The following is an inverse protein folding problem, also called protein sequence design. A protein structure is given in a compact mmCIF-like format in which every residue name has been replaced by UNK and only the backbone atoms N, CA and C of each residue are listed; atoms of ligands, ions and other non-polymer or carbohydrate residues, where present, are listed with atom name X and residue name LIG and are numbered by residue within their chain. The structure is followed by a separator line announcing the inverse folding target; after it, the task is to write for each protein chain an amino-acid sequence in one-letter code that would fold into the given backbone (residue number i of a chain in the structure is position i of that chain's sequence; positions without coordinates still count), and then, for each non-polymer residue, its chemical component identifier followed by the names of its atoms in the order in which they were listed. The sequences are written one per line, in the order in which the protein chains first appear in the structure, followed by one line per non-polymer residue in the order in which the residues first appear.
data_IF_845683404131
#
_entry.id   IF_845683404131
#
_cell.length_a   1.000
_cell.length_b   1.000
_cell.length_c   1.000
_cell.angle_alpha   90.00
_cell.angle_beta   90.00
_cell.angle_gamma   90.00
#
_symmetry.space_group_name_H-M   'P 1'
#
loop_
_entity.id
_entity.type
_entity.pdbx_description
1 polymer ?
#
# COMPACT_ATOMS: atom_id res chain seq x y z
N UNK A 1 -15.35 -2.49 14.12
CA UNK A 1 -15.72 -4.33 13.84
C UNK A 1 -16.57 -5.22 14.48
N UNK A 2 -17.73 -5.64 13.85
CA UNK A 2 -18.61 -5.85 14.53
C UNK A 2 -18.36 -7.49 14.45
N UNK A 3 -19.21 -7.91 15.51
CA UNK A 3 -19.07 -9.60 16.21
C UNK A 3 -20.37 -10.35 15.84
N UNK A 4 -20.85 -11.40 15.27
CA UNK A 4 -22.08 -11.98 15.18
C UNK A 4 -21.74 -12.63 16.13
N UNK A 5 -23.24 -12.53 17.27
CA UNK A 5 -23.28 -13.31 18.51
C UNK A 5 -24.70 -14.07 17.80
N UNK A 6 -24.57 -15.55 18.79
CA UNK A 6 -25.55 -16.27 17.92
C UNK A 6 -26.46 -16.13 19.12
N UNK A 7 -27.70 -16.78 19.52
CA UNK A 7 -28.98 -16.69 20.92
C UNK A 7 -28.85 -17.62 21.59
N UNK A 8 -27.95 -16.96 22.81
CA UNK A 8 -27.54 -18.37 23.87
C UNK A 8 -26.14 -17.83 24.34
N UNK A 9 -25.41 -18.67 24.76
CA UNK A 9 -24.09 -18.37 25.50
C UNK A 9 -23.23 -18.41 23.97
N UNK A 10 -22.26 -17.49 24.43
CA UNK A 10 -21.25 -16.98 23.30
C UNK A 10 -20.46 -16.87 24.01
N UNK A 11 -18.80 -17.48 23.57
CA UNK A 11 -17.52 -16.96 24.50
C UNK A 11 -16.69 -16.12 23.84
N UNK A 12 -16.26 -15.19 23.99
CA UNK A 12 -15.32 -14.21 23.49
C UNK A 12 -14.14 -14.40 24.04
N UNK A 13 -13.01 -14.52 22.79
CA UNK A 13 -11.36 -14.91 23.13
C UNK A 13 -10.83 -14.00 22.72
N UNK A 14 -10.02 -13.13 23.47
CA UNK A 14 -9.22 -12.16 23.10
C UNK A 14 -7.69 -13.33 23.24
N UNK A 15 -6.81 -13.43 22.06
CA UNK A 15 -5.55 -14.33 21.88
C UNK A 15 -4.60 -12.96 21.50
N UNK A 16 -3.48 -12.86 22.46
CA UNK A 16 -2.12 -12.16 22.07
C UNK A 16 -1.83 -12.95 20.67
N UNK A 17 -1.64 -12.23 19.87
CA UNK A 17 -1.24 -12.58 18.21
C UNK A 17 0.11 -11.87 17.89
N UNK A 18 0.11 -11.09 18.13
CA UNK A 18 1.65 -9.35 17.22
C UNK A 18 1.22 -8.61 18.49
N UNK A 19 2.18 -7.68 19.14
CA UNK A 19 2.39 -6.60 19.76
C UNK A 19 1.94 -6.70 21.03
N UNK A 20 2.33 -5.63 21.59
CA UNK A 20 1.10 -5.41 23.35
C UNK A 20 0.56 -4.62 23.23
N UNK A 21 -0.49 -4.48 24.05
CA UNK A 21 -1.88 -3.72 24.02
C UNK A 21 -2.54 -4.52 25.75
N UNK A 22 -2.75 -2.89 26.06
CA UNK A 22 -3.44 -2.71 27.79
C UNK A 22 -4.93 -3.12 27.27
N UNK A 23 -5.55 -3.75 27.96
CA UNK A 23 -7.34 -3.92 27.60
C UNK A 23 -7.79 -3.48 29.20
N UNK A 24 -8.71 -2.55 29.06
CA UNK A 24 -9.29 -1.62 30.16
C UNK A 24 -10.49 -2.27 30.38
N UNK A 25 -11.39 -2.20 29.58
CA UNK A 25 -12.75 -3.14 29.19
C UNK A 25 -13.55 -3.25 28.05
N UNK A 26 -14.41 -3.88 28.43
CA UNK A 26 -14.93 -4.21 26.50
C UNK A 26 -16.03 -3.59 26.58
N UNK A 27 -16.92 -2.84 25.89
CA UNK A 27 -18.18 -2.73 25.76
C UNK A 27 -18.95 -3.27 24.73
N UNK A 28 -19.86 -4.12 24.85
CA UNK A 28 -21.02 -4.71 24.02
C UNK A 28 -21.98 -3.57 23.72
N UNK A 29 -22.11 -3.66 22.52
CA UNK A 29 -22.96 -2.36 22.20
C UNK A 29 -23.72 -3.60 20.56
N UNK A 30 -25.38 -2.63 21.00
CA UNK A 30 -26.20 -3.08 19.31
C UNK A 30 -25.92 -2.46 18.55
N UNK A 31 -25.31 -3.18 17.53
CA UNK A 31 -24.56 -2.04 16.30
C UNK A 31 -26.20 -1.75 15.71
N UNK A 32 -26.27 -0.76 14.81
CA UNK A 32 -27.76 -0.13 14.37
C UNK A 32 -26.83 -0.79 12.67
N UNK A 33 -28.00 -1.70 12.14
CA UNK A 33 -27.44 -1.99 10.73
C UNK A 33 -27.34 -1.01 10.04
N UNK A 34 -28.04 0.44 10.10
CA UNK A 34 -28.03 1.63 9.23
C UNK A 34 -26.96 2.20 8.59
N UNK A 35 -25.92 2.33 9.34
CA UNK A 35 -25.31 3.02 9.30
C UNK A 35 -23.11 2.79 8.69
N UNK A 36 -23.26 0.83 9.02
CA UNK A 36 -21.83 0.53 9.18
C UNK A 36 -21.02 0.55 7.51
N UNK A 37 -22.17 0.40 6.35
CA UNK A 37 -21.45 -0.05 4.98
C UNK A 37 -22.02 0.80 4.28
N UNK A 38 -21.38 1.97 4.17
CA UNK A 38 -21.71 3.11 3.11
C UNK A 38 -20.26 3.10 2.72
N UNK A 39 -20.53 3.35 1.52
CA UNK A 39 -19.52 4.13 0.68
C UNK A 39 -19.73 5.53 0.00
N UNK A 40 -18.89 5.89 -0.20
CA UNK A 40 -19.08 7.41 -1.26
C UNK A 40 -20.09 6.81 -2.18
N UNK A 41 -20.40 7.61 -3.33
CA UNK A 41 -21.58 7.63 -4.29
C UNK A 41 -20.66 7.97 -5.23
N UNK A 42 -19.78 8.56 -5.22
CA UNK A 42 -18.58 8.95 -6.60
C UNK A 42 -17.23 8.42 -6.04
N UNK A 43 -16.23 7.98 -6.74
CA UNK A 43 -15.01 8.20 -6.67
C UNK A 43 -14.35 9.95 -6.43
N UNK A 44 -13.44 10.01 -6.09
CA UNK A 44 -12.79 11.58 -5.69
C UNK A 44 -12.14 11.98 -6.84
N UNK A 45 -11.64 11.26 -8.18
CA UNK A 45 -11.24 11.73 -9.60
C UNK A 45 -12.39 11.77 -10.18
N UNK A 46 -13.04 12.79 -10.63
CA UNK A 46 -14.31 12.70 -11.47
C UNK A 46 -13.80 12.21 -12.84
N UNK A 47 -12.91 12.25 -13.43
CA UNK A 47 -12.34 11.90 -14.63
C UNK A 47 -11.32 10.44 -14.49
N UNK A 48 -12.01 9.80 -13.55
CA UNK A 48 -11.15 8.64 -13.57
C UNK A 48 -11.92 7.45 -14.80
N UNK A 49 -11.11 6.34 -15.14
CA UNK A 49 -10.98 5.58 -16.17
C UNK A 49 -12.63 4.64 -15.87
N UNK A 50 -12.51 4.10 -17.72
CA UNK A 50 -14.14 3.20 -17.37
C UNK A 50 -13.63 2.19 -16.38
N UNK A 51 -12.34 1.63 -16.33
CA UNK A 51 -12.15 0.61 -15.79
C UNK A 51 -11.71 0.84 -14.20
N UNK A 52 -11.38 1.48 -13.82
CA UNK A 52 -11.88 2.21 -12.42
C UNK A 52 -12.94 2.59 -12.06
N UNK A 53 -13.90 3.19 -12.90
CA UNK A 53 -15.30 3.25 -11.88
C UNK A 53 -16.01 1.58 -12.21
N UNK A 54 -15.59 0.91 -12.85
CA UNK A 54 -16.52 -0.37 -12.83
C UNK A 54 -15.85 -0.91 -11.69
N UNK A 55 -14.58 -1.11 -11.36
CA UNK A 55 -13.91 -1.76 -10.16
C UNK A 55 -14.30 -0.87 -8.82
N UNK A 56 -14.54 0.38 -8.93
CA UNK A 56 -15.32 0.89 -7.49
C UNK A 56 -16.90 0.49 -7.59
N UNK A 57 -17.53 0.44 -8.30
CA UNK A 57 -18.77 0.08 -8.57
C UNK A 57 -18.62 -1.34 -7.74
N UNK A 58 -18.32 -2.15 -8.50
CA UNK A 58 -17.56 -3.51 -7.90
C UNK A 58 -17.73 -3.38 -6.67
N UNK A 59 -16.67 -3.11 -6.03
CA UNK A 59 -16.42 -2.95 -4.72
C UNK A 59 -17.58 -2.04 -3.70
N UNK A 60 -18.35 -1.25 -4.13
CA UNK A 60 -19.26 -0.89 -3.54
C UNK A 60 -20.38 -1.81 -3.23
N UNK A 61 -20.75 -2.43 -4.48
CA UNK A 61 -21.74 -3.25 -4.48
C UNK A 61 -21.21 -4.87 -3.12
N UNK A 62 -19.99 -5.18 -3.15
CA UNK A 62 -20.05 -6.33 -2.36
C UNK A 62 -19.40 -5.69 -0.85
N UNK A 63 -19.14 -4.70 -0.80
CA UNK A 63 -19.01 -3.95 0.72
C UNK A 63 -20.00 -4.04 1.67
N UNK A 64 -19.66 -4.46 2.76
CA UNK A 64 -20.37 -4.86 4.15
C UNK A 64 -21.06 -6.62 3.73
N UNK A 65 -21.10 -7.01 2.18
CA UNK A 65 -21.82 -8.02 1.94
C UNK A 65 -20.76 -9.49 1.96
N UNK A 66 -19.53 -9.17 1.66
CA UNK A 66 -18.82 -10.53 1.10
C UNK A 66 -17.15 -10.03 1.31
N UNK A 67 -16.54 -10.43 1.64
CA UNK A 67 -14.95 -10.49 2.25
C UNK A 67 -14.30 -11.35 0.41
N UNK A 68 -13.42 -9.97 -0.30
CA UNK A 68 -12.52 -10.49 -1.57
C UNK A 68 -11.32 -11.03 -0.69
N UNK A 69 -10.93 -12.16 -1.02
CA UNK A 69 -9.73 -12.77 -1.02
C UNK A 69 -8.36 -12.00 -1.54
N UNK A 70 -7.80 -12.07 -0.93
CA UNK A 70 -6.41 -11.76 -1.82
C UNK A 70 -4.89 -11.96 -0.72
N UNK A 71 -3.75 -12.61 -1.82
CA UNK A 71 -2.92 -12.74 -1.86
C UNK A 71 -1.91 -11.97 -2.04
N UNK A 72 -0.68 -11.23 -1.20
CA UNK A 72 0.87 -11.28 -1.53
C UNK A 72 1.16 -11.84 -2.23
N UNK A 73 2.18 -11.87 -3.64
CA UNK A 73 2.87 -13.25 -4.27
C UNK A 73 3.76 -12.40 -5.80
N UNK A 74 5.11 -12.14 -5.33
CA UNK A 74 5.64 -11.84 -6.26
C UNK A 74 5.79 -12.30 -7.74
N UNK A 75 5.57 -13.94 -7.44
CA UNK A 75 5.44 -14.64 -8.33
C UNK A 75 4.24 -14.63 -9.37
N UNK A 76 3.81 -13.51 -9.72
CA UNK A 76 2.35 -13.63 -9.87
C UNK A 76 1.16 -15.03 -9.54
N UNK A 77 0.52 -15.14 -10.54
CA UNK A 77 -0.68 -16.42 -10.90
C UNK A 77 0.07 -17.68 -10.80
N UNK A 78 1.67 -17.66 -11.27
CA UNK A 78 2.52 -18.67 -11.09
C UNK A 78 3.36 -18.41 -9.67
N UNK A 79 3.25 -17.73 -9.31
CA UNK A 79 3.61 -18.00 -7.41
C UNK A 79 3.55 -19.38 -7.07
N UNK A 80 3.98 -19.28 -5.72
CA UNK A 80 4.23 -20.40 -4.72
C UNK A 80 3.13 -20.28 -3.88
N UNK A 81 2.85 -18.83 -3.17
CA UNK A 81 1.52 -18.61 -2.32
C UNK A 81 0.17 -19.42 -3.32
N UNK A 82 -0.04 -18.83 -4.12
CA UNK A 82 -1.31 -18.84 -5.81
C UNK A 82 -1.24 -20.18 -5.42
N UNK A 83 -0.07 -20.91 -5.70
CA UNK A 83 -0.42 -22.68 -6.47
C UNK A 83 -0.68 -23.16 -4.86
N UNK A 84 0.45 -22.83 -3.78
CA UNK A 84 -0.03 -23.34 -2.15
C UNK A 84 -1.87 -23.08 -1.96
N UNK A 85 -2.60 -22.03 -2.11
CA UNK A 85 -3.38 -21.93 -2.05
C UNK A 85 -4.69 -22.65 -2.89
N UNK A 86 -4.23 -22.64 -4.17
CA UNK A 86 -5.24 -23.12 -5.19
C UNK A 86 -5.30 -25.09 -5.27
N UNK A 87 -3.98 -25.41 -4.46
CA UNK A 87 -3.41 -26.32 -4.34
C UNK A 87 -4.45 -27.44 -2.78
N UNK A 88 -4.66 -26.25 -2.28
CA UNK A 88 -5.19 -26.52 -0.52
C UNK A 88 -6.91 -26.31 -1.04
N UNK A 89 -7.35 -25.76 -1.84
CA UNK A 89 -8.95 -25.25 -1.57
C UNK A 89 -9.41 -24.87 -2.79
N UNK A 90 -8.13 -25.83 -4.44
CA UNK A 90 -9.57 -25.27 -5.73
C UNK A 90 -9.42 -24.35 -6.40
N UNK A 91 -9.02 -23.32 -5.39
CA UNK A 91 -9.41 -21.67 -5.92
C UNK A 91 -8.08 -21.13 -5.71
N UNK A 92 -8.01 -19.86 -6.74
CA UNK A 92 -7.16 -18.54 -6.69
C UNK A 92 -7.62 -17.84 -6.14
N UNK A 93 -6.89 -16.53 -5.29
CA UNK A 93 -7.28 -15.63 -4.88
C UNK A 93 -7.97 -14.83 -5.32
N UNK A 94 -8.82 -13.71 -5.20
CA UNK A 94 -9.32 -12.81 -6.07
C UNK A 94 -8.35 -11.73 -6.40
N UNK A 95 -7.79 -11.36 -5.40
CA UNK A 95 -6.75 -10.17 -5.22
C UNK A 95 -4.98 -10.43 -5.48
N UNK A 96 -4.44 -9.84 -6.19
CA UNK A 96 -3.12 -9.93 -6.33
C UNK A 96 -2.43 -8.86 -5.46
N UNK A 97 -1.90 -8.81 -4.69
CA UNK A 97 -1.02 -8.00 -3.71
C UNK A 97 0.36 -7.77 -4.57
N UNK A 98 1.30 -6.54 -4.88
CA UNK A 98 2.21 -6.37 -5.25
C UNK A 98 2.52 -5.25 -4.44
N UNK A 99 4.59 -4.73 -5.09
CA UNK A 99 4.90 -3.87 -4.44
C UNK A 99 6.23 -3.04 -5.61
N UNK A 100 5.87 -1.76 -5.25
CA UNK A 100 6.60 -1.24 -5.76
C UNK A 100 8.49 -0.55 -6.20
N UNK A 101 8.52 -1.67 -4.84
CA UNK A 101 10.05 -1.27 -4.07
C UNK A 101 10.82 -1.41 -4.90
N UNK A 102 11.05 -2.38 -5.73
CA UNK A 102 11.93 -3.20 -6.62
C UNK A 102 12.14 -1.87 -7.79
N UNK A 103 11.37 -0.70 -8.51
CA UNK A 103 11.41 0.02 -8.91
C UNK A 103 11.83 1.68 -8.75
N UNK A 104 11.97 1.51 -6.82
CA UNK A 104 12.92 2.89 -6.47
C UNK A 104 14.51 2.58 -6.96
N UNK A 105 14.77 4.12 -7.27
CA UNK A 105 15.69 4.40 -8.23
C UNK A 105 16.53 3.89 -7.20
N UNK A 106 16.76 3.97 -5.89
CA UNK A 106 17.92 3.61 -4.97
C UNK A 106 18.06 2.35 -5.21
N UNK A 107 17.26 1.29 -5.37
CA UNK A 107 17.25 -0.37 -5.40
C UNK A 107 17.65 -0.72 -6.53
N UNK A 108 17.13 0.00 -7.61
CA UNK A 108 17.87 0.05 -9.06
C UNK A 108 18.93 0.24 -9.59
N UNK A 109 19.74 1.53 -9.00
CA UNK A 109 20.94 1.64 -8.63
C UNK A 109 21.95 0.36 -8.01
N UNK A 110 21.27 -0.33 -7.00
CA UNK A 110 21.84 -1.33 -6.43
C UNK A 110 21.88 -2.63 -6.85
N UNK A 111 21.08 -2.71 -7.97
CA UNK A 111 21.26 -3.96 -9.00
C UNK A 111 19.88 -4.45 -8.49
N UNK A 112 18.33 -3.93 -8.23
CA UNK A 112 16.96 -4.71 -8.04
C UNK A 112 16.74 -4.33 -9.59
N UNK A 113 15.65 -5.38 -9.62
CA UNK A 113 15.06 -5.31 -11.01
C UNK A 113 13.41 -5.85 -10.27
N UNK A 114 12.67 -5.57 -11.41
CA UNK A 114 11.18 -6.24 -11.06
C UNK A 114 10.60 -6.41 -12.19
N UNK A 115 9.51 -7.16 -12.35
CA UNK A 115 8.29 -7.58 -13.76
C UNK A 115 7.20 -7.43 -12.77
N UNK A 116 6.65 -6.76 -11.21
CA UNK A 116 5.57 -6.18 -10.86
C UNK A 116 4.20 -6.10 -11.49
N UNK A 117 4.78 -5.05 -12.77
CA UNK A 117 3.83 -4.28 -13.36
C UNK A 117 3.36 -5.39 -14.55
N UNK A 118 3.96 -6.23 -14.61
CA UNK A 118 3.45 -7.53 -16.11
C UNK A 118 2.91 -8.67 -15.50
N UNK A 119 3.08 -9.09 -14.08
CA UNK A 119 2.87 -9.70 -13.55
C UNK A 119 1.33 -9.19 -12.88
N UNK A 120 1.06 -7.55 -12.95
CA UNK A 120 -0.28 -7.02 -12.50
C UNK A 120 -0.96 -7.07 -13.57
N UNK A 121 -0.67 -6.91 -14.56
CA UNK A 121 -1.20 -6.94 -16.57
C UNK A 121 -1.72 -8.52 -16.74
N UNK A 122 -0.57 -9.54 -16.39
CA UNK A 122 -1.31 -10.71 -16.78
C UNK A 122 -3.12 -11.02 -15.58
N UNK A 123 -2.28 -10.76 -14.16
CA UNK A 123 -3.29 -10.89 -13.20
C UNK A 123 -4.68 -10.30 -13.22
N UNK A 124 -4.77 -8.92 -14.03
CA UNK A 124 -5.81 -8.27 -14.24
C UNK A 124 -6.76 -8.49 -16.03
N UNK A 125 -5.82 -9.02 -16.51
CA UNK A 125 -6.78 -9.59 -17.54
C UNK A 125 -7.11 -11.09 -17.66
N UNK A 126 -6.91 -11.74 -16.23
CA UNK A 126 -7.37 -13.44 -15.94
C UNK A 126 -8.44 -12.69 -15.04
N UNK A 127 -9.13 -11.69 -14.86
CA UNK A 127 -10.21 -11.38 -14.39
C UNK A 127 -9.50 -11.00 -13.19
N UNK A 128 -8.52 -10.69 -12.41
CA UNK A 128 -8.32 -10.36 -10.44
C UNK A 128 -8.37 -9.09 -10.46
N UNK A 129 -8.63 -8.54 -9.18
CA UNK A 129 -7.71 -7.17 -8.70
C UNK A 129 -6.86 -6.87 -8.13
N UNK A 130 -5.95 -5.42 -9.32
CA UNK A 130 -4.32 -5.98 -8.48
C UNK A 130 -4.37 -4.77 -7.03
N UNK A 131 -3.62 -5.31 -6.36
CA UNK A 131 -3.58 -4.11 -5.75
C UNK A 131 -1.50 -3.56 -5.62
N UNK A 132 -1.14 -2.72 -4.78
CA UNK A 132 -0.11 -2.43 -5.03
C UNK A 132 0.18 -1.14 -3.21
N UNK A 133 1.61 -1.60 -2.86
CA UNK A 133 2.10 -0.82 -1.93
C UNK A 133 3.81 -0.24 -2.75
N UNK A 134 4.13 0.65 -1.76
CA UNK A 134 5.43 0.89 -2.42
C UNK A 134 6.41 1.11 -1.00
N UNK A 135 7.32 0.27 -0.71
CA UNK A 135 8.49 0.55 0.03
C UNK A 135 9.57 0.88 -0.29
N UNK A 136 9.43 2.67 -0.47
CA UNK A 136 10.04 3.52 -0.51
C UNK A 136 11.05 3.64 -0.15
N UNK A 137 12.42 3.61 -0.70
CA UNK A 137 13.63 3.69 -0.15
C UNK A 137 14.08 5.18 -0.16
N UNK A 138 14.71 5.67 0.67
CA UNK A 138 15.31 7.06 0.55
C UNK A 138 17.09 6.50 -0.46
N UNK A 139 17.03 7.63 -0.83
CA UNK A 139 18.49 7.87 -1.91
C UNK A 139 19.52 6.91 -0.98
N UNK A 140 20.55 6.68 -1.67
CA UNK A 140 22.06 5.92 -1.10
C UNK A 140 22.08 7.20 0.12
N UNK A 141 22.77 8.22 -0.10
CA UNK A 141 22.80 9.34 0.67
C UNK A 141 22.27 10.08 1.79
N UNK A 142 21.34 9.24 1.87
CA UNK A 142 20.40 9.42 2.81
C UNK A 142 20.72 8.07 3.51
N UNK A 143 21.06 7.27 3.60
CA UNK A 143 20.91 5.97 4.18
C UNK A 143 22.44 5.94 5.30
N UNK A 144 22.18 5.53 6.38
CA UNK A 144 23.14 5.29 7.45
C UNK A 144 24.25 4.12 7.09
N UNK A 145 25.82 4.41 7.00
CA UNK A 145 26.51 3.98 6.66
C UNK A 145 26.50 2.38 7.57
N UNK A 146 26.88 1.21 6.64
CA UNK A 146 27.43 -0.51 7.14
C UNK A 146 25.82 -1.15 7.04
N UNK A 147 25.93 -2.34 7.81
CA UNK A 147 24.73 -3.24 7.50
C UNK A 147 23.71 -3.11 8.35
N UNK A 148 22.37 -4.02 7.69
CA UNK A 148 21.49 -4.50 8.96
C UNK A 148 21.24 -5.70 9.21
N UNK A 149 21.68 -6.48 9.75
CA UNK A 149 20.91 -7.78 10.03
C UNK A 149 22.08 -8.80 9.07
N UNK A 150 23.44 -8.09 8.52
CA UNK A 150 23.90 -8.42 7.30
C UNK A 150 23.99 -8.22 6.09
N UNK A 151 22.65 -7.40 6.14
CA UNK A 151 22.59 -6.71 4.38
C UNK A 151 22.58 -5.44 4.30
N UNK A 152 23.46 -5.27 3.32
CA UNK A 152 23.50 -3.41 3.19
C UNK A 152 21.68 -2.73 3.34
N UNK A 153 22.48 -1.46 4.20
CA UNK A 153 21.41 -0.53 4.83
C UNK A 153 20.82 0.00 3.12
N UNK A 154 20.67 -0.10 2.09
CA UNK A 154 19.76 0.07 0.98
C UNK A 154 18.49 -1.22 0.89
N UNK A 155 18.78 -2.32 1.29
CA UNK A 155 17.78 -3.39 1.38
C UNK A 155 16.39 -2.61 2.40
N UNK A 156 16.99 -2.15 3.83
CA UNK A 156 15.51 -1.70 3.88
C UNK A 156 15.56 -0.22 4.70
N UNK A 157 16.04 0.33 3.31
CA UNK A 157 16.45 2.06 3.31
C UNK A 157 14.78 2.80 3.09
N UNK A 158 13.79 2.10 3.79
CA UNK A 158 12.68 2.58 3.79
C UNK A 158 12.20 2.68 5.73
N UNK A 159 13.00 1.70 5.87
CA UNK A 159 13.04 1.98 7.95
C UNK A 159 13.60 3.14 8.55
N UNK A 160 13.37 3.55 9.35
CA UNK A 160 14.04 4.54 10.18
C UNK A 160 15.29 4.42 10.47
N UNK A 161 15.42 3.24 11.17
CA UNK A 161 16.90 2.54 11.70
C UNK A 161 17.47 2.41 11.02
N UNK A 162 17.22 2.25 9.66
CA UNK A 162 18.45 2.56 8.28
C UNK A 162 18.69 3.96 7.46
N UNK A 163 17.98 5.00 8.00
CA UNK A 163 18.11 6.07 7.48
C UNK A 163 18.32 6.86 8.09
N UNK A 164 19.88 8.10 8.21
CA UNK A 164 20.15 9.14 8.35
C UNK A 164 19.43 10.52 8.53
N UNK A 165 18.35 10.19 9.50
CA UNK A 165 17.01 11.04 10.26
C UNK A 165 17.77 12.67 10.24
N UNK A 166 19.29 13.17 10.29
CA UNK A 166 19.85 14.26 10.68
C UNK A 166 19.75 14.73 9.15
N UNK A 167 19.81 14.19 8.17
CA UNK A 167 20.11 14.18 6.81
C UNK A 167 18.71 14.25 6.13
N UNK A 168 17.91 13.00 6.57
CA UNK A 168 16.51 13.31 5.69
C UNK A 168 15.20 13.54 6.66
N UNK A 169 14.73 14.49 6.32
CA UNK A 169 13.62 14.98 7.58
C UNK A 169 12.27 15.50 6.57
N UNK A 170 11.59 14.36 6.57
CA UNK A 170 10.41 14.69 6.16
C UNK A 170 9.63 16.05 5.96
N UNK A 171 9.95 16.54 7.54
CA UNK A 171 9.16 18.07 8.08
C UNK A 171 9.60 19.13 6.72
N UNK A 172 11.54 19.09 6.71
CA UNK A 172 11.90 19.74 6.49
C UNK A 172 11.78 19.68 4.45
N UNK A 173 11.35 18.49 4.32
CA UNK A 173 11.13 18.62 2.79
C UNK A 173 9.66 19.38 2.72
N UNK A 174 8.61 18.76 3.33
CA UNK A 174 7.55 19.59 3.26
C UNK A 174 7.47 20.78 3.67
N UNK A 175 8.35 21.21 4.83
CA UNK A 175 8.17 22.96 4.81
C UNK A 175 8.97 24.15 3.93
N UNK A 176 9.37 23.35 2.67
CA UNK A 176 10.29 23.64 2.02
C UNK A 176 11.56 24.18 2.39
N UNK A 177 12.10 24.01 3.51
CA UNK A 177 13.93 24.35 4.44
C UNK A 177 14.60 23.32 3.89
N UNK A 178 14.10 22.32 3.12
CA UNK A 178 15.16 20.97 1.85
C UNK A 178 14.07 21.15 0.92
N UNK A 179 15.16 21.68 -0.51
CA UNK A 179 14.60 22.02 -1.72
C UNK A 179 15.19 20.89 -2.69
N UNK A 180 16.55 19.84 -2.04
CA UNK A 180 17.17 19.56 -2.55
C UNK A 180 16.38 17.52 -2.03
N UNK A 181 16.11 17.85 -0.99
CA UNK A 181 15.13 16.28 -0.57
C UNK A 181 14.10 16.34 -1.39
N UNK A 182 13.35 17.63 -1.71
CA UNK A 182 12.27 17.86 -2.62
C UNK A 182 12.23 17.21 -3.67
N UNK A 183 13.42 17.73 -4.63
CA UNK A 183 13.46 17.07 -6.03
C UNK A 183 14.00 15.73 -6.06
N UNK A 184 14.28 15.21 -4.88
CA UNK A 184 14.77 13.58 -4.98
C UNK A 184 13.96 12.71 -4.42
N UNK A 185 12.92 13.38 -3.85
CA UNK A 185 11.48 12.75 -3.71
C UNK A 185 10.75 12.71 -4.93
N UNK A 186 10.66 13.94 -5.42
CA UNK A 186 9.66 14.25 -6.86
C UNK A 186 10.39 13.36 -7.60
N UNK A 187 11.77 12.71 -8.02
CA UNK A 187 12.00 11.98 -8.95
C UNK A 187 12.15 10.63 -8.63
N UNK A 188 11.57 10.40 -7.41
CA UNK A 188 11.33 8.90 -7.39
C UNK A 188 9.70 8.65 -7.52
N UNK A 189 9.19 9.86 -7.47
CA UNK A 189 7.67 9.85 -7.82
C UNK A 189 7.42 9.78 -9.21
N UNK A 190 8.54 10.59 -10.05
CA UNK A 190 8.52 10.32 -11.47
C UNK A 190 8.56 8.75 -11.80
N UNK A 191 9.40 8.20 -11.35
CA UNK A 191 9.66 6.61 -12.12
C UNK A 191 8.36 6.40 -11.78
N UNK A 192 7.79 5.78 -10.31
CA UNK A 192 6.61 4.99 -10.25
C UNK A 192 5.66 5.34 -10.60
N UNK A 193 5.44 6.63 -11.03
CA UNK A 193 4.59 7.24 -12.71
C UNK A 193 4.66 6.63 -13.70
N UNK A 194 5.27 6.31 -14.37
CA UNK A 194 5.85 5.61 -15.60
C UNK A 194 5.93 4.24 -15.60
N UNK A 195 5.49 3.80 -13.57
CA UNK A 195 4.89 2.32 -13.58
C UNK A 195 3.43 2.29 -13.04
N UNK A 196 3.12 3.21 -12.87
CA UNK A 196 1.79 3.42 -12.71
C UNK A 196 1.03 3.94 -14.14
N UNK A 197 1.82 4.76 -14.88
CA UNK A 197 1.30 4.93 -16.51
C UNK A 197 1.12 3.45 -17.28
N UNK A 198 2.24 2.40 -16.86
CA UNK A 198 2.18 1.73 -17.97
C UNK A 198 0.50 0.65 -17.25
N UNK A 199 0.52 0.59 -15.86
CA UNK A 199 -0.59 0.01 -15.92
C UNK A 199 -2.12 0.79 -16.53
N UNK A 200 -2.04 2.40 -16.47
CA UNK A 200 -3.35 2.63 -16.90
C UNK A 200 -3.29 2.69 -18.36
N UNK A 201 -2.29 2.33 -19.06
CA UNK A 201 -1.99 2.41 -20.93
C UNK A 201 -2.23 0.86 -20.85
N UNK A 202 -2.64 0.02 -19.94
CA UNK A 202 -2.99 -1.42 -20.45
C UNK A 202 -4.49 -1.35 -19.82
N UNK A 203 -5.31 -0.86 -19.41
CA UNK A 203 -6.45 -0.59 -18.91
C UNK A 203 -6.48 -1.62 -17.82
N UNK A 204 -5.50 -1.29 -16.32
CA UNK A 204 -5.59 -2.01 -15.34
C UNK A 204 -5.98 -1.07 -14.32
N UNK A 205 -7.07 -1.36 -13.45
CA UNK A 205 -6.99 0.13 -12.29
C UNK A 205 -6.34 -1.30 -11.16
N UNK A 206 -6.03 -0.21 -10.29
CA UNK A 206 -4.84 -0.19 -9.39
C UNK A 206 -5.04 0.57 -8.13
N UNK A 207 -5.66 -0.87 -6.83
CA UNK A 207 -5.87 0.02 -5.60
C UNK A 207 -4.63 0.25 -4.95
N UNK A 208 -3.95 1.29 -5.86
CA UNK A 208 -2.23 1.91 -5.02
C UNK A 208 -2.41 2.41 -3.06
N UNK A 209 -2.06 1.82 -2.67
CA UNK A 209 -1.58 2.44 -1.31
C UNK A 209 -0.42 2.65 -0.88
N UNK A 210 0.38 3.78 -1.43
CA UNK A 210 1.33 4.63 -0.99
C UNK A 210 1.48 4.77 0.95
N UNK A 211 2.48 5.15 1.06
CA UNK A 211 2.25 5.61 2.32
C UNK A 211 1.97 4.14 3.80
N UNK A 212 1.85 3.38 3.46
CA UNK A 212 1.16 2.37 4.08
C UNK A 212 1.70 2.08 5.64
N UNK A 213 0.82 1.98 6.61
CA UNK A 213 1.65 1.66 7.65
C UNK A 213 1.98 2.74 8.52
N UNK A 214 1.77 4.13 8.16
CA UNK A 214 2.29 5.37 8.41
C UNK A 214 2.33 5.69 10.33
N UNK A 215 1.19 4.97 10.71
CA UNK A 215 1.33 5.40 11.94
C UNK A 215 2.08 4.46 12.70
N UNK A 216 2.92 3.29 12.07
CA UNK A 216 3.34 2.56 12.97
C UNK A 216 4.81 3.10 13.33
N UNK A 217 5.30 3.84 12.53
CA UNK A 217 6.97 5.25 12.75
C UNK A 217 8.09 4.32 12.87
N UNK A 218 7.65 3.34 11.85
CA UNK A 218 8.92 2.08 11.60
C UNK A 218 9.48 2.35 9.88
N UNK A 219 8.69 3.11 9.36
CA UNK A 219 8.93 3.84 8.01
C UNK A 219 8.89 5.53 8.27
N UNK A 220 9.79 5.70 7.03
CA UNK A 220 10.25 7.52 7.25
C UNK A 220 9.39 7.93 7.23
N UNK A 221 8.25 7.88 6.08
CA UNK A 221 7.06 8.89 5.64
C UNK A 221 5.79 8.42 7.09
N UNK A 222 6.32 7.69 8.00
CA UNK A 222 5.04 7.90 9.38
C UNK A 222 6.49 8.27 10.62
N UNK A 223 7.27 8.64 10.79
CA UNK A 223 7.76 8.59 11.10
C UNK A 223 8.04 10.23 12.36
N UNK A 224 8.27 11.34 11.89
CA UNK A 224 7.80 12.46 11.76
C UNK A 224 6.45 13.10 12.22
N UNK A 225 5.35 11.90 12.45
CA UNK A 225 4.32 12.00 12.60
C UNK A 225 3.19 12.19 11.46
N UNK A 226 1.58 12.87 11.76
CA UNK A 226 0.99 12.87 10.63
C UNK A 226 0.40 14.06 9.71
N UNK A 227 1.32 15.49 10.33
CA UNK A 227 1.63 16.40 9.31
C UNK A 227 2.32 16.36 8.55
N UNK A 228 3.55 16.02 8.16
CA UNK A 228 3.96 16.13 7.19
C UNK A 228 3.63 14.73 5.93
N UNK A 229 3.30 13.41 6.73
CA UNK A 229 2.72 12.35 6.18
C UNK A 229 1.78 12.90 5.12
N UNK A 230 0.40 13.67 5.89
CA UNK A 230 -0.74 14.08 5.13
C UNK A 230 -0.43 15.09 3.92
N UNK A 231 0.68 16.05 4.28
CA UNK A 231 1.26 16.71 3.12
C UNK A 231 1.60 15.58 1.97
N UNK A 232 2.74 14.83 2.34
CA UNK A 232 3.17 14.25 1.29
C UNK A 232 2.13 13.29 0.44
N UNK A 233 1.18 13.06 1.07
CA UNK A 233 0.01 11.81 0.77
C UNK A 233 -0.39 12.69 -0.24
N UNK A 234 -1.31 14.33 0.49
CA UNK A 234 -1.04 14.89 -1.12
C UNK A 234 -0.81 15.17 -1.90
N UNK A 235 0.28 15.34 -2.03
CA UNK A 235 1.48 15.94 -2.85
C UNK A 235 1.73 14.61 -4.14
N UNK A 236 1.59 13.44 -3.33
CA UNK A 236 1.76 12.02 -4.09
C UNK A 236 -0.25 12.19 -5.30
N UNK A 237 -1.13 12.58 -4.76
CA UNK A 237 -2.47 12.64 -5.06
C UNK A 237 -2.09 13.52 -6.41
N UNK A 238 -1.88 14.76 -6.06
CA UNK A 238 -1.70 16.03 -7.13
C UNK A 238 -0.54 15.45 -8.49
N UNK A 239 0.44 15.01 -7.55
CA UNK A 239 1.48 14.99 -9.01
C UNK A 239 0.71 13.55 -9.53
N UNK A 240 0.30 12.34 -8.78
CA UNK A 240 -0.20 11.26 -9.81
C UNK A 240 -1.38 11.68 -10.77
N UNK A 241 -2.36 12.01 -9.94
CA UNK A 241 -3.88 12.52 -10.89
C UNK A 241 -3.95 13.44 -11.41
N UNK A 242 -2.99 14.73 -11.16
CA UNK A 242 -3.56 16.07 -11.90
C UNK A 242 -2.15 16.02 -12.86
N UNK A 243 -0.89 16.22 -12.45
CA UNK A 243 0.50 16.23 -13.44
C UNK A 243 0.21 15.10 -14.02
N UNK A 244 0.53 13.92 -13.96
CA UNK A 244 0.32 12.21 -14.81
C UNK A 244 -0.37 11.59 -15.38
N UNK A 245 -1.69 12.37 -14.79
CA UNK A 245 -3.29 11.80 -15.28
C UNK A 245 -3.34 10.43 -15.16
N UNK A 246 -3.00 9.87 -13.80
CA UNK A 246 -3.28 8.62 -13.52
C UNK A 246 -4.31 8.39 -12.45
N UNK A 247 -5.39 7.49 -12.45
CA UNK A 247 -6.56 7.53 -12.26
C UNK A 247 -6.61 6.31 -11.17
#
# INVERSE_FOLDING_TARGET
NGIYLKKGQNTVKITMSWGYFSLDYITIEKMSASNAYTAAENLVDPYASQSTQRLYSYMKDVYGKKVITGQYCNGGLNGTEFKAIKSATGQTPAMLGLDFMRYTPCRVQNGDTSDAVEKAIEFSRAGGIVTFCWHWNVPDKYLLSGTDGGNPRWWGGFYTKNVDRSKFSLTKIMNGSDPDGYNTLMSDVDEIAKQLKRLSDADVPVLFRPLHEASGGWFWWGAEGPEPCKKLYRLLYEQLTNVYGID
#
